data_IF_392281494742
#
_entry.id   IF_392281494742
#
_cell.length_a   1.000
_cell.length_b   1.000
_cell.length_c   1.000
_cell.angle_alpha   90.00
_cell.angle_beta   90.00
_cell.angle_gamma   90.00
#
_symmetry.space_group_name_H-M   'P 1'
#
loop_
_entity.id
_entity.type
_entity.pdbx_description
1 polymer ?
#
# COMPACT_ATOMS: atom_id res chain seq x y z
N UNK A 1 9.46 -10.69 -16.96
CA UNK A 1 9.01 -11.41 -15.53
C UNK A 1 10.84 -12.28 -15.44
N UNK A 2 10.94 -12.55 -14.25
CA UNK A 2 11.87 -13.31 -13.61
C UNK A 2 11.23 -14.10 -12.66
N UNK A 3 11.64 -15.35 -12.05
CA UNK A 3 11.58 -16.19 -11.50
C UNK A 3 9.87 -16.97 -12.16
N UNK A 4 9.18 -17.39 -11.11
CA UNK A 4 7.71 -18.21 -11.31
C UNK A 4 7.01 -17.47 -10.77
N UNK A 5 6.51 -16.54 -12.13
CA UNK A 5 5.37 -15.25 -12.19
C UNK A 5 4.00 -15.59 -12.48
N UNK A 6 3.96 -16.63 -12.84
CA UNK A 6 2.13 -17.22 -12.92
C UNK A 6 1.92 -17.79 -11.52
N UNK A 7 2.84 -18.23 -10.62
CA UNK A 7 2.53 -18.68 -9.18
C UNK A 7 1.56 -17.64 -8.25
N UNK A 8 0.43 -17.95 -8.22
CA UNK A 8 -0.48 -17.12 -7.45
C UNK A 8 -0.11 -17.43 -5.77
N UNK A 9 -0.50 -15.57 -5.51
CA UNK A 9 0.39 -14.88 -4.10
C UNK A 9 -0.67 -14.39 -3.69
N UNK A 10 -1.11 -14.17 -2.48
CA UNK A 10 -1.66 -13.00 -1.77
C UNK A 10 -0.79 -11.77 -1.82
N UNK A 11 -1.45 -10.85 -2.57
CA UNK A 11 -0.96 -9.41 -2.60
C UNK A 11 -0.71 -9.00 -1.26
N UNK A 12 -1.76 -8.72 -0.19
CA UNK A 12 -2.14 -8.75 1.15
C UNK A 12 -2.05 -6.88 0.85
N UNK A 13 -1.24 -6.09 1.30
CA UNK A 13 -0.86 -4.80 2.02
C UNK A 13 -0.90 -3.70 0.46
N UNK A 14 -0.08 -4.77 -0.25
CA UNK A 14 0.44 -4.32 -1.76
C UNK A 14 -0.30 -3.75 -2.47
N UNK A 15 -1.71 -3.83 -2.45
CA UNK A 15 -2.68 -3.62 -3.17
C UNK A 15 -3.75 -2.38 -2.78
N UNK A 16 -3.22 -2.08 -1.51
CA UNK A 16 -4.30 -1.16 -0.95
C UNK A 16 -4.88 0.41 -1.84
N UNK A 17 -3.54 0.67 -2.55
CA UNK A 17 -3.79 2.17 -3.66
C UNK A 17 -4.49 1.44 -4.43
N UNK A 18 -5.53 0.62 -5.19
CA UNK A 18 -5.69 -0.17 -5.66
C UNK A 18 -7.45 -0.30 -5.03
N UNK A 19 -7.15 -0.48 -3.85
CA UNK A 19 -8.41 -0.41 -2.78
C UNK A 19 -9.03 0.40 -2.60
N UNK A 20 -8.50 1.25 -2.76
CA UNK A 20 -8.71 3.18 -2.23
C UNK A 20 -9.42 3.79 -3.27
N UNK A 21 -9.28 3.34 -4.78
CA UNK A 21 -9.67 3.44 -6.19
C UNK A 21 -11.53 4.16 -5.42
N UNK A 22 -11.89 3.04 -5.21
CA UNK A 22 -13.83 2.57 -4.45
C UNK A 22 -13.95 4.10 -3.77
N UNK A 23 -12.68 5.06 -2.98
CA UNK A 23 -13.30 6.19 -2.17
C UNK A 23 -13.42 7.35 -2.64
N UNK A 24 -12.36 7.52 -4.26
CA UNK A 24 -12.94 8.27 -5.07
C UNK A 24 -14.10 8.32 -6.04
N UNK A 25 -14.17 7.24 -6.80
CA UNK A 25 -14.74 6.63 -7.89
C UNK A 25 -16.52 6.81 -7.04
N UNK A 26 -17.02 6.15 -6.01
CA UNK A 26 -17.76 6.73 -5.66
C UNK A 26 -18.34 8.05 -4.57
N UNK A 27 -17.46 9.17 -5.25
CA UNK A 27 -17.71 10.53 -4.83
C UNK A 27 -17.38 10.33 -3.28
N UNK A 28 -17.04 9.59 -2.05
CA UNK A 28 -17.12 9.54 -1.02
C UNK A 28 -16.09 10.75 -0.46
N UNK A 29 -14.46 10.44 -1.13
CA UNK A 29 -13.79 11.26 -0.82
C UNK A 29 -14.65 13.15 -0.98
N UNK A 30 -15.21 13.59 -2.17
CA UNK A 30 -15.36 14.64 -2.19
C UNK A 30 -16.42 15.31 -1.25
N UNK A 31 -17.61 14.16 -1.38
CA UNK A 31 -18.41 14.18 -0.46
C UNK A 31 -18.57 14.80 1.23
N UNK A 32 -17.18 14.17 1.94
CA UNK A 32 -16.54 14.24 3.05
C UNK A 32 -15.74 15.30 3.20
N UNK A 33 -14.93 15.61 1.68
CA UNK A 33 -13.61 16.88 1.78
C UNK A 33 -12.59 15.86 2.53
N UNK A 34 -12.27 14.79 2.09
CA UNK A 34 -11.28 14.10 2.43
C UNK A 34 -9.71 15.11 2.08
N UNK A 35 -9.04 15.27 2.79
CA UNK A 35 -7.42 15.55 2.40
C UNK A 35 -6.68 14.82 1.91
N UNK A 36 -5.53 15.46 1.53
CA UNK A 36 -4.26 14.36 0.52
C UNK A 36 -3.76 13.94 2.15
N UNK A 37 -4.05 14.22 3.15
CA UNK A 37 -3.47 13.26 3.98
C UNK A 37 -4.44 11.99 4.27
N UNK A 38 -5.91 12.17 4.36
CA UNK A 38 -6.49 10.96 4.51
C UNK A 38 -6.38 10.73 3.71
N UNK A 39 -6.40 11.03 1.88
CA UNK A 39 -6.86 10.25 0.69
C UNK A 39 -5.07 9.48 0.77
N UNK A 40 -3.98 9.55 1.24
CA UNK A 40 -3.32 8.78 1.58
C UNK A 40 -2.71 7.99 2.70
N UNK A 41 -3.86 7.93 3.65
CA UNK A 41 -3.68 6.83 4.55
C UNK A 41 -4.58 6.16 3.85
N UNK A 42 -5.85 6.18 2.79
CA UNK A 42 -6.48 5.26 2.86
C UNK A 42 -5.35 4.48 1.61
N UNK A 43 -4.73 4.91 1.21
CA UNK A 43 -3.79 3.81 0.79
C UNK A 43 -2.17 2.75 1.66
N UNK A 44 -2.54 3.16 2.60
CA UNK A 44 -1.73 2.79 4.09
C UNK A 44 -1.32 1.37 4.55
N UNK A 45 -0.33 1.03 5.27
CA UNK A 45 0.21 0.15 6.18
C UNK A 45 1.15 0.59 6.59
N UNK A 46 0.65 2.09 7.55
CA UNK A 46 1.65 2.92 8.12
C UNK A 46 1.75 2.48 9.77
N UNK A 47 2.93 2.74 10.47
CA UNK A 47 3.43 2.19 11.82
C UNK A 47 2.79 2.82 13.34
N UNK A 48 1.63 3.15 13.09
CA UNK A 48 0.20 3.60 14.21
C UNK A 48 0.86 4.60 14.69
N UNK A 49 1.79 5.45 14.30
CA UNK A 49 2.41 6.85 15.13
C UNK A 49 1.06 7.75 15.05
N UNK A 50 1.11 9.10 15.81
CA UNK A 50 0.04 9.63 16.36
C UNK A 50 -0.70 10.28 14.89
N UNK A 51 -0.21 10.97 14.11
CA UNK A 51 -0.60 11.33 13.20
C UNK A 51 -1.58 10.19 11.93
N UNK A 52 -1.05 9.28 12.09
CA UNK A 52 -2.07 8.17 11.46
C UNK A 52 -3.60 8.25 12.47
N UNK A 53 -3.25 8.00 13.62
CA UNK A 53 -4.43 7.27 14.50
C UNK A 53 -5.11 8.57 14.17
N UNK A 54 -4.60 10.20 14.69
CA UNK A 54 -5.47 11.18 14.11
C UNK A 54 -6.24 11.30 12.78
N UNK A 55 -5.34 11.04 12.38
CA UNK A 55 -6.26 11.02 10.71
C UNK A 55 -7.15 10.01 10.56
N UNK A 56 -7.11 8.88 11.14
CA UNK A 56 -7.95 7.77 10.46
C UNK A 56 -9.24 8.04 11.58
N UNK A 57 -8.53 9.01 12.34
CA UNK A 57 -10.30 9.37 13.70
C UNK A 57 -10.96 10.22 12.82
N UNK A 58 -10.11 11.62 12.09
CA UNK A 58 -10.78 12.74 11.49
C UNK A 58 -11.70 11.60 10.30
N UNK A 59 -11.19 10.91 9.76
CA UNK A 59 -11.97 10.33 8.53
C UNK A 59 -13.42 9.71 8.86
N UNK A 60 -13.38 8.94 9.92
CA UNK A 60 -14.42 8.37 10.75
C UNK A 60 -15.45 9.50 11.03
N UNK A 61 -15.20 10.39 11.87
CA UNK A 61 -15.66 11.37 12.56
C UNK A 61 -16.21 12.10 10.94
N UNK A 62 -15.93 12.35 9.90
CA UNK A 62 -16.89 13.23 8.93
C UNK A 62 -17.43 12.34 8.02
N UNK A 63 -17.55 11.13 8.20
CA UNK A 63 -18.60 9.95 8.01
C UNK A 63 -19.61 9.65 9.04
N UNK A 64 -19.65 10.57 9.99
CA UNK A 64 -20.47 10.49 11.03
C UNK A 64 -20.23 9.18 11.92
N UNK A 65 -19.21 8.65 12.18
CA UNK A 65 -18.72 7.34 12.88
C UNK A 65 -17.65 8.21 13.57
N UNK A 66 -17.39 6.62 14.57
CA UNK A 66 -16.11 6.44 15.38
C UNK A 66 -14.96 5.51 15.42
N UNK A 67 -14.21 5.04 16.28
CA UNK A 67 -13.51 4.15 16.55
C UNK A 67 -13.79 2.63 16.67
N UNK A 68 -15.20 2.68 17.13
CA UNK A 68 -16.28 1.43 17.16
C UNK A 68 -17.06 0.87 16.57
N UNK A 69 -17.02 1.63 15.12
CA UNK A 69 -16.94 0.78 13.74
C UNK A 69 -16.13 0.36 13.02
N UNK A 70 -14.53 0.56 13.59
CA UNK A 70 -13.42 -0.73 12.44
C UNK A 70 -13.62 -1.65 13.24
N UNK A 71 -13.78 -2.49 12.31
CA UNK A 71 -13.54 -4.34 12.40
C UNK A 71 -12.05 -4.60 11.71
N UNK A 72 -10.69 -3.59 11.36
CA UNK A 72 -9.54 -4.38 11.47
C UNK A 72 -8.61 -4.73 12.96
N UNK A 73 -9.77 -4.84 13.72
CA UNK A 73 -8.92 -5.11 15.24
C UNK A 73 -7.77 -4.40 15.71
N UNK A 74 -7.52 -4.36 17.09
CA UNK A 74 -6.20 -3.37 17.33
C UNK A 74 -5.08 -4.44 17.79
N UNK A 75 -3.76 -3.30 17.49
CA UNK A 75 -2.62 -3.88 17.90
C UNK A 75 -1.73 -2.75 18.21
N UNK A 76 -0.40 -2.81 18.64
CA UNK A 76 0.67 -1.67 19.13
C UNK A 76 1.17 -1.42 18.32
N UNK A 77 1.56 0.15 17.70
CA UNK A 77 2.09 1.26 16.75
C UNK A 77 3.26 0.05 16.83
N UNK A 78 3.52 -0.12 15.21
CA UNK A 78 4.76 -0.76 15.01
C UNK A 78 6.20 0.32 14.98
N UNK A 79 5.89 1.34 15.34
CA UNK A 79 7.20 2.24 15.35
C UNK A 79 7.25 2.13 17.13
N UNK A 80 8.16 1.41 17.21
CA UNK A 80 8.83 1.85 18.64
C UNK A 80 8.98 2.77 19.49
N UNK A 81 8.95 4.10 19.09
CA UNK A 81 9.12 5.23 19.48
C UNK A 81 7.61 5.56 20.23
N UNK A 82 6.45 5.19 18.96
CA UNK A 82 5.48 5.58 19.39
C UNK A 82 4.62 4.42 20.47
N UNK A 83 4.95 3.44 19.99
CA UNK A 83 4.35 2.51 20.91
C UNK A 83 5.08 2.89 22.64
N UNK A 84 6.50 2.88 22.74
CA UNK A 84 6.99 3.26 24.16
C UNK A 84 6.23 4.66 23.91
N UNK A 85 5.77 5.45 23.76
CA UNK A 85 5.55 6.87 24.19
C UNK A 85 4.48 7.08 24.66
N UNK A 86 3.47 5.82 23.78
CA UNK A 86 1.54 5.65 24.18
C UNK A 86 1.85 5.13 25.75
N UNK A 87 2.32 3.86 25.82
CA UNK A 87 2.85 2.73 26.80
C UNK A 87 3.28 3.53 27.99
N UNK A 88 3.93 4.54 28.10
CA UNK A 88 4.85 5.77 28.94
C UNK A 88 2.95 6.88 29.70
N UNK A 89 2.16 6.89 28.67
CA UNK A 89 0.86 7.30 29.36
C UNK A 89 -0.36 6.60 30.18
N UNK A 90 -0.05 5.46 30.53
CA UNK A 90 -0.46 3.99 30.36
C UNK A 90 -1.86 3.87 29.55
N UNK A 91 -1.69 3.95 28.78
CA UNK A 91 -3.31 4.18 27.72
C UNK A 91 -2.52 3.30 26.73
N UNK A 92 -3.66 2.25 26.49
CA UNK A 92 -3.70 1.58 25.70
C UNK A 92 -4.01 1.54 24.02
N UNK A 93 -3.59 0.56 22.86
CA UNK A 93 -3.86 1.20 21.64
C UNK A 93 -5.47 0.89 21.59
N UNK A 94 -5.73 1.49 20.57
CA UNK A 94 -7.44 1.48 20.21
C UNK A 94 -7.14 0.87 18.43
N UNK A 95 -8.24 0.23 17.80
CA UNK A 95 -8.03 0.27 16.39
C UNK A 95 -7.69 1.24 15.39
N UNK A 96 -7.33 2.73 15.85
CA UNK A 96 -6.49 3.66 15.21
C UNK A 96 -5.49 3.00 14.61
N UNK A 97 -4.44 2.67 16.20
CA UNK A 97 -3.38 2.26 15.75
C UNK A 97 -3.01 1.10 14.90
N UNK A 98 -4.39 0.54 14.39
CA UNK A 98 -4.00 -0.71 13.49
C UNK A 98 -3.22 -0.13 12.29
N UNK A 99 -2.48 -0.78 11.72
CA UNK A 99 -1.63 -0.45 10.41
C UNK A 99 -2.38 -0.27 9.07
N UNK A 100 -3.53 -0.95 9.18
CA UNK A 100 -4.17 -0.90 8.25
C UNK A 100 -5.91 0.29 8.60
N UNK A 101 -5.85 0.76 9.53
CA UNK A 101 -6.80 1.88 10.38
C UNK A 101 -7.45 2.70 9.36
N UNK A 102 -6.43 3.10 8.68
CA UNK A 102 -6.47 4.16 7.19
C UNK A 102 -7.46 4.06 6.10
N UNK A 103 -6.92 2.52 5.82
CA UNK A 103 -7.80 2.14 4.53
C UNK A 103 -9.10 1.64 5.29
N UNK A 104 -9.25 1.12 6.56
CA UNK A 104 -10.68 0.71 7.15
C UNK A 104 -11.31 2.02 7.27
N UNK A 105 -10.77 2.54 7.50
CA UNK A 105 -11.53 4.45 7.51
C UNK A 105 -12.33 4.71 5.86
N UNK A 106 -11.20 4.65 4.92
CA UNK A 106 -11.73 5.08 3.55
C UNK A 106 -12.87 3.82 3.49
N UNK A 107 -13.34 2.82 3.35
CA UNK A 107 -14.27 1.49 3.41
C UNK A 107 -15.45 1.78 4.48
N UNK A 108 -14.77 3.04 5.23
CA UNK A 108 -16.40 3.32 5.99
C UNK A 108 -16.69 4.21 5.45
N UNK A 109 -15.91 5.12 4.72
CA UNK A 109 -16.28 6.61 3.91
C UNK A 109 -17.25 6.26 2.81
N UNK A 110 -16.74 5.04 1.85
CA UNK A 110 -17.98 4.40 0.92
C UNK A 110 -18.92 3.79 1.04
N UNK A 111 -18.68 2.84 2.57
CA UNK A 111 -20.32 2.34 3.17
C UNK A 111 -21.00 3.81 3.24
N UNK A 112 -20.53 4.70 4.05
CA UNK A 112 -21.59 5.48 4.55
C UNK A 112 -22.20 6.81 3.31
N UNK A 113 -20.84 7.05 2.49
CA UNK A 113 -21.35 7.99 1.56
C UNK A 113 -22.43 7.19 0.13
N UNK A 114 -22.10 5.83 0.08
CA UNK A 114 -23.56 5.41 -0.88
C UNK A 114 -24.75 4.78 0.16
N UNK A 115 -24.73 5.28 1.12
CA UNK A 115 -25.86 4.78 1.76
C UNK A 115 -26.29 3.16 2.29
N UNK A 116 -25.40 2.67 2.47
CA UNK A 116 -24.31 0.80 2.79
C UNK A 116 -24.50 1.61 4.56
N UNK A 117 -25.11 0.03 5.26
CA UNK A 117 -24.27 0.08 6.68
C UNK A 117 -23.12 -0.62 6.57
N UNK A 118 -21.71 0.29 7.01
CA UNK A 118 -20.94 0.14 7.32
C UNK A 118 -20.96 -1.03 7.62
N UNK A 119 -21.75 -1.96 9.10
CA UNK A 119 -21.57 -3.06 9.67
C UNK A 119 -21.49 -4.08 8.80
N UNK A 120 -19.96 -4.79 9.38
CA UNK A 120 -19.43 -5.95 8.65
C UNK A 120 -19.14 -5.90 7.35
N UNK A 121 -18.14 -4.42 6.98
CA UNK A 121 -17.58 -4.13 6.07
C UNK A 121 -16.80 -5.42 5.27
N UNK A 122 -16.21 -5.83 6.47
CA UNK A 122 -14.86 -6.27 6.28
C UNK A 122 -15.47 -7.97 5.77
N UNK A 123 -16.89 -8.34 5.62
CA UNK A 123 -17.22 -9.43 4.85
C UNK A 123 -17.15 -9.57 3.22
N UNK A 124 -16.92 -10.61 2.74
CA UNK A 124 -17.04 -10.53 1.28
C UNK A 124 -18.24 -10.18 0.71
N UNK A 125 -19.27 -10.40 1.00
CA UNK A 125 -20.68 -10.36 0.49
C UNK A 125 -21.33 -8.73 0.66
N UNK A 126 -20.46 -7.93 1.79
CA UNK A 126 -20.46 -6.80 1.98
C UNK A 126 -20.73 -5.63 0.31
N UNK A 127 -21.62 -4.65 0.35
CA UNK A 127 -21.45 -4.00 -1.38
C UNK A 127 -19.89 -3.50 -1.56
N UNK A 128 -19.43 -2.71 -0.52
CA UNK A 128 -18.43 -2.59 -0.20
C UNK A 128 -16.46 -2.78 -0.88
N UNK A 129 -16.53 -4.62 -0.19
CA UNK A 129 -15.90 -5.70 -0.88
C UNK A 129 -16.31 -6.33 -2.03
N UNK A 130 -17.31 -6.05 -2.32
CA UNK A 130 -17.60 -6.58 -3.71
C UNK A 130 -17.27 -5.32 -4.79
N UNK A 131 -17.39 -4.13 -4.57
CA UNK A 131 -16.94 -3.09 -5.36
C UNK A 131 -15.64 -3.31 -5.63
N UNK A 132 -14.65 -3.34 -4.29
CA UNK A 132 -13.14 -3.55 -4.54
C UNK A 132 -12.61 -4.46 -5.19
N UNK A 133 -13.61 -5.91 -5.26
CA UNK A 133 -13.25 -6.76 -5.74
C UNK A 133 -13.06 -6.75 -7.20
N UNK A 134 -14.37 -5.69 -8.05
CA UNK A 134 -14.58 -5.69 -8.71
C UNK A 134 -13.52 -4.74 -9.88
N UNK A 135 -13.09 -3.33 -8.69
CA UNK A 135 -11.90 -3.03 -9.71
C UNK A 135 -10.62 -3.97 -9.25
N UNK A 136 -10.48 -4.95 -8.42
CA UNK A 136 -9.45 -5.84 -8.68
C UNK A 136 -9.18 -6.39 -10.04
N UNK A 137 -10.67 -7.11 -10.49
CA UNK A 137 -10.73 -7.92 -11.58
C UNK A 137 -10.36 -6.85 -12.38
N UNK A 138 -11.04 -5.97 -13.11
CA UNK A 138 -10.66 -4.72 -14.20
C UNK A 138 -9.25 -4.65 -14.00
N UNK A 139 -8.86 -3.89 -12.94
CA UNK A 139 -6.96 -3.82 -13.19
C UNK A 139 -6.16 -4.57 -13.43
N UNK A 140 -6.49 -5.82 -12.86
CA UNK A 140 -5.65 -7.26 -13.25
C UNK A 140 -5.86 -7.79 -14.36
N UNK A 141 -7.08 -7.35 -15.29
CA UNK A 141 -7.80 -8.22 -16.06
C UNK A 141 -7.81 -9.60 -15.95
N UNK A 142 -8.04 -10.17 -14.78
CA UNK A 142 -8.56 -11.41 -14.64
C UNK A 142 -9.74 -12.06 -13.95
N UNK A 143 -10.20 -12.84 -13.49
CA UNK A 143 -11.11 -13.17 -12.82
C UNK A 143 -10.88 -13.18 -11.12
N UNK A 144 -11.35 -13.06 -10.03
CA UNK A 144 -10.94 -14.10 -8.41
C UNK A 144 -12.11 -14.50 -8.38
N UNK A 145 -11.94 -15.92 -8.14
CA UNK A 145 -13.28 -16.91 -7.99
C UNK A 145 -13.35 -17.04 -6.43
N UNK A 146 -14.04 -17.31 -5.68
CA UNK A 146 -14.29 -17.90 -4.23
C UNK A 146 -13.08 -18.48 -4.02
N UNK A 147 -13.09 -19.89 -4.73
CA UNK A 147 -12.13 -20.93 -4.53
C UNK A 147 -10.34 -19.72 -4.32
N UNK A 148 -9.98 -19.00 -4.36
CA UNK A 148 -8.84 -17.57 -4.41
C UNK A 148 -8.93 -17.12 -3.52
N UNK A 149 -10.15 -16.82 -2.60
CA UNK A 149 -10.45 -15.88 -1.37
C UNK A 149 -9.68 -16.41 -0.37
N UNK A 150 -8.79 -15.51 0.56
CA UNK A 150 -8.09 -15.96 1.67
C UNK A 150 -9.38 -14.81 2.46
N UNK A 151 -9.12 -14.77 4.31
CA UNK A 151 -8.67 -14.01 5.00
C UNK A 151 -7.45 -13.16 5.00
N UNK A 152 -7.36 -11.84 5.18
CA UNK A 152 -6.47 -11.01 5.78
C UNK A 152 -6.22 -11.00 7.39
N UNK A 153 -4.63 -10.63 7.58
CA UNK A 153 -4.73 -10.54 8.77
C UNK A 153 -5.44 -9.10 9.70
N UNK A 154 -6.32 -8.28 8.53
CA UNK A 154 -7.04 -7.58 9.18
C UNK A 154 -8.51 -7.32 8.80
N UNK A 155 -8.80 -8.79 8.79
CA UNK A 155 -10.10 -9.40 8.54
C UNK A 155 -11.24 -9.49 7.00
N UNK A 156 -10.19 -8.44 6.36
CA UNK A 156 -10.96 -8.40 4.71
C UNK A 156 -10.74 -9.55 4.06
N UNK A 157 -11.49 -9.93 3.03
CA UNK A 157 -10.76 -10.65 1.71
C UNK A 157 -9.52 -10.41 1.06
N UNK A 158 -8.63 -11.67 0.67
CA UNK A 158 -7.65 -11.14 0.15
C UNK A 158 -7.60 -12.74 -0.99
N UNK A 159 -7.11 -11.99 -2.61
CA UNK A 159 -7.49 -13.08 -3.59
C UNK A 159 -6.02 -13.15 -3.97
N UNK A 160 -5.95 -14.54 -4.32
CA UNK A 160 -4.65 -15.34 -4.85
C UNK A 160 -4.68 -15.13 -6.13
N UNK A 161 -3.21 -14.17 -6.60
CA UNK A 161 -3.41 -13.61 -7.74
C UNK A 161 -1.84 -13.68 -8.87
N UNK A 162 -1.47 -14.02 -9.84
CA UNK A 162 -0.14 -14.28 -10.20
C UNK A 162 0.48 -12.41 -10.26
N UNK A 163 1.67 -13.01 -10.24
CA UNK A 163 2.39 -11.28 -10.20
C UNK A 163 2.36 -10.77 -11.54
N UNK A 164 2.53 -11.11 -12.56
CA UNK A 164 2.04 -10.71 -14.23
C UNK A 164 0.42 -9.71 -14.31
N UNK A 165 -0.30 -10.27 -13.52
CA UNK A 165 -1.15 -9.55 -13.32
C UNK A 165 -1.48 -8.26 -11.85
N UNK A 166 -0.69 -8.66 -10.91
CA UNK A 166 -0.27 -7.87 -9.93
C UNK A 166 0.16 -6.27 -10.91
N UNK A 167 1.73 -6.67 -11.66
CA UNK A 167 2.38 -6.45 -12.50
C UNK A 167 1.45 -5.26 -13.42
N UNK A 168 0.54 -5.98 -14.24
CA UNK A 168 -0.55 -5.06 -15.03
C UNK A 168 -1.03 -4.49 -14.64
N UNK A 169 -1.99 -4.43 -13.15
CA UNK A 169 -2.81 -3.72 -12.31
C UNK A 169 -1.81 -1.87 -11.95
N UNK A 170 -0.97 -2.54 -11.69
CA UNK A 170 0.11 -1.19 -11.11
C UNK A 170 0.58 -0.67 -12.60
N UNK A 171 0.56 -1.13 -13.96
CA UNK A 171 0.83 -0.36 -14.76
C UNK A 171 0.13 0.74 -14.88
N UNK A 172 -1.50 -0.16 -14.68
CA UNK A 172 -2.28 0.94 -15.21
C UNK A 172 -2.27 1.87 -14.14
N UNK A 173 -2.34 1.66 -13.11
CA UNK A 173 -2.43 2.62 -12.17
C UNK A 173 -1.77 3.50 -12.57
N UNK A 174 -0.34 3.56 -12.37
CA UNK A 174 0.32 4.41 -13.14
C UNK A 174 0.02 5.41 -13.95
N UNK A 175 0.07 4.47 -15.03
CA UNK A 175 0.10 5.25 -16.30
C UNK A 175 -1.48 5.99 -16.46
N UNK A 176 -2.35 5.61 -16.27
CA UNK A 176 -3.86 5.81 -16.59
C UNK A 176 -4.69 5.00 -18.09
N UNK A 177 -3.58 4.26 -18.58
CA UNK A 177 -3.89 3.89 -19.94
C UNK A 177 -4.50 2.57 -19.90
N UNK A 178 -6.11 2.39 -21.04
CA UNK A 178 -6.31 1.13 -20.72
C UNK A 178 -7.37 1.44 -19.46
N UNK A 179 -7.53 2.96 -18.73
CA UNK A 179 -8.40 2.94 -17.97
C UNK A 179 -9.77 3.95 -18.46
N UNK A 180 -11.09 3.79 -17.83
CA UNK A 180 -11.87 4.91 -18.03
C UNK A 180 -11.36 6.33 -17.66
N UNK A 181 -11.83 7.18 -17.89
CA UNK A 181 -11.56 8.78 -17.50
C UNK A 181 -11.68 8.97 -16.35
N UNK A 182 -12.45 7.91 -15.28
CA UNK A 182 -12.77 8.75 -14.10
C UNK A 182 -11.88 7.77 -13.22
N UNK A 183 -11.79 6.93 -13.82
CA UNK A 183 -10.80 6.04 -13.05
C UNK A 183 -8.97 6.48 -12.92
N UNK A 184 -8.89 6.95 -14.22
CA UNK A 184 -7.45 7.31 -14.43
C UNK A 184 -7.28 8.28 -13.66
N UNK A 185 -8.21 9.76 -13.30
CA UNK A 185 -8.22 10.78 -12.76
C UNK A 185 -8.64 10.31 -11.15
N UNK A 186 -8.88 9.29 -11.00
CA UNK A 186 -9.21 8.29 -9.40
C UNK A 186 -7.48 8.18 -9.23
N UNK A 187 -6.77 7.20 -9.80
CA UNK A 187 -5.73 6.58 -9.74
C UNK A 187 -4.34 7.58 -9.68
N UNK A 188 -4.66 8.72 -10.33
CA UNK A 188 -3.77 10.03 -10.41
C UNK A 188 -4.25 11.05 -8.88
N UNK A 189 -4.99 10.75 -8.68
CA UNK A 189 -5.57 11.75 -7.44
C UNK A 189 -4.77 11.44 -6.26
N UNK A 190 -4.95 9.88 -5.70
CA UNK A 190 -4.66 9.19 -5.30
C UNK A 190 -3.12 9.22 -4.87
N UNK A 191 -2.18 8.83 -6.70
CA UNK A 191 -0.97 8.88 -6.23
C UNK A 191 -0.49 10.40 -6.25
N UNK A 192 -0.96 11.29 -6.49
CA UNK A 192 -0.46 12.79 -6.00
C UNK A 192 -0.64 12.80 -4.19
N UNK A 193 -1.71 12.83 -3.74
CA UNK A 193 -1.94 12.42 -2.52
C UNK A 193 -0.88 11.64 -1.18
N UNK A 194 -0.51 10.69 -2.30
CA UNK A 194 0.09 9.64 -1.55
C UNK A 194 1.97 10.82 -2.18
N UNK A 195 2.48 11.28 -3.14
CA UNK A 195 3.56 11.91 -2.99
C UNK A 195 3.41 12.66 -2.00
N UNK A 196 2.19 13.61 -2.09
CA UNK A 196 2.62 14.84 -1.22
C UNK A 196 2.49 14.51 0.64
N UNK A 197 1.88 13.44 1.01
CA UNK A 197 1.90 12.54 1.81
C UNK A 197 2.23 11.29 1.97
N UNK A 198 3.87 10.84 2.34
CA UNK A 198 4.43 9.74 2.03
C UNK A 198 4.44 9.44 3.34
N UNK A 199 4.59 10.13 4.33
CA UNK A 199 4.51 9.10 5.83
C UNK A 199 3.36 8.82 6.22
N UNK A 200 2.16 9.03 5.35
CA UNK A 200 0.90 8.57 5.63
C UNK A 200 1.01 7.35 5.73
N UNK A 201 1.61 7.04 4.42
CA UNK A 201 1.46 5.37 3.90
C UNK A 201 2.28 4.39 4.49
N UNK A 202 3.24 5.28 5.37
CA UNK A 202 4.06 3.73 5.68
C UNK A 202 4.79 4.31 7.27
N UNK A 203 4.98 5.72 7.68
CA UNK A 203 5.19 5.90 9.01
C UNK A 203 6.90 6.17 8.67
N UNK A 204 7.79 6.37 10.23
CA UNK A 204 8.76 7.59 9.72
C UNK A 204 9.64 6.30 9.50
N UNK A 205 10.85 6.30 8.94
CA UNK A 205 11.97 5.92 8.17
C UNK A 205 11.71 4.58 7.22
N UNK A 206 10.71 4.30 7.26
CA UNK A 206 9.96 3.45 6.02
C UNK A 206 10.33 3.58 5.14
N UNK A 207 10.61 2.60 4.22
CA UNK A 207 11.67 2.71 3.20
C UNK A 207 10.52 2.99 1.88
N UNK A 208 9.28 2.97 1.87
CA UNK A 208 8.17 3.52 1.34
C UNK A 208 7.85 5.04 1.38
N UNK A 209 8.01 5.38 2.95
CA UNK A 209 7.59 6.89 3.11
C UNK A 209 9.55 7.81 2.25
N UNK A 210 10.97 6.73 2.66
CA UNK A 210 11.75 7.39 2.00
C UNK A 210 11.53 7.97 0.84
N UNK A 211 11.47 6.97 0.09
CA UNK A 211 11.72 6.54 -1.57
C UNK A 211 10.12 7.43 -2.01
N UNK A 212 9.28 7.71 -1.70
CA UNK A 212 8.08 8.06 -2.34
C UNK A 212 8.31 9.70 -2.08
N UNK A 213 8.88 9.80 -0.97
CA UNK A 213 9.67 11.58 -0.17
C UNK A 213 10.92 11.73 -1.24
N UNK A 214 11.25 10.88 -1.65
CA UNK A 214 12.41 11.76 -2.78
C UNK A 214 11.60 11.40 -4.08
N UNK A 215 11.15 10.93 -4.53
CA UNK A 215 10.76 10.99 -5.65
C UNK A 215 9.04 11.23 -6.64
N UNK A 216 8.64 11.93 -4.88
CA UNK A 216 7.60 12.05 -5.59
C UNK A 216 6.55 11.16 -6.16
N UNK A 217 5.68 11.79 -7.77
CA UNK A 217 4.92 12.09 -8.26
C UNK A 217 5.79 10.55 -9.45
N UNK A 218 6.73 10.36 -9.36
CA UNK A 218 7.92 9.45 -10.29
C UNK A 218 7.71 8.27 -10.20
N UNK A 219 6.82 7.69 -8.64
CA UNK A 219 7.04 6.26 -8.39
C UNK A 219 5.86 6.29 -6.89
N UNK A 220 5.10 5.42 -7.37
CA UNK A 220 4.30 5.29 -6.42
C UNK A 220 4.75 3.23 -5.61
N UNK A 221 4.81 3.70 -4.45
CA UNK A 221 5.71 2.66 -3.73
C UNK A 221 4.72 1.97 -2.65
N UNK A 222 4.30 0.52 -2.43
CA UNK A 222 3.31 -0.30 -1.64
C UNK A 222 3.94 -1.30 -0.94
N UNK A 223 4.60 -1.68 0.32
CA UNK A 223 4.73 -2.87 0.89
C UNK A 223 3.80 -4.02 1.37
N UNK A 224 3.76 -4.68 0.88
CA UNK A 224 3.07 -5.95 1.62
C UNK A 224 3.39 -6.82 2.55
N UNK A 225 2.90 -7.81 3.24
CA UNK A 225 3.60 -8.15 4.46
C UNK A 225 4.32 -9.69 2.98
N UNK A 226 4.51 -10.64 3.85
CA UNK A 226 5.50 -12.27 3.24
C UNK A 226 6.58 -11.69 2.15
N UNK A 227 7.01 -10.94 1.98
CA UNK A 227 7.65 -10.50 0.53
C UNK A 227 7.41 -10.05 -0.56
N UNK A 228 5.92 -9.60 -0.30
CA UNK A 228 5.07 -8.70 -1.14
C UNK A 228 5.80 -7.54 -1.51
N UNK A 229 5.54 -6.99 -3.10
CA UNK A 229 6.16 -5.40 -3.28
C UNK A 229 5.11 -5.25 -4.47
N UNK A 230 4.94 -3.94 -4.12
CA UNK A 230 4.13 -3.69 -5.69
C UNK A 230 4.64 -2.07 -5.59
N UNK A 231 5.30 -1.73 -7.35
CA UNK A 231 5.09 0.05 -7.52
C UNK A 231 4.44 0.41 -8.96
N UNK A 232 4.39 1.27 -8.80
CA UNK A 232 3.81 1.81 -10.12
C UNK A 232 4.55 3.52 -10.50
N UNK A 233 4.75 2.87 -12.03
CA UNK A 233 6.22 4.10 -12.66
C UNK A 233 4.97 4.78 -14.30
N UNK A 234 4.53 5.92 -13.30
CA UNK A 234 3.70 6.45 -13.90
C UNK A 234 4.48 6.97 -15.44
N UNK A 235 5.36 7.65 -15.59
CA UNK A 235 6.30 8.01 -16.97
C UNK A 235 6.26 6.81 -17.46
N UNK A 236 6.55 6.02 -17.17
CA UNK A 236 7.60 4.58 -17.76
C UNK A 236 6.29 3.78 -18.22
N UNK A 237 5.05 3.96 -17.98
CA UNK A 237 3.84 3.06 -17.63
C UNK A 237 3.93 1.33 -17.51
N UNK A 238 5.32 1.21 -16.37
CA UNK A 238 5.56 0.40 -16.15
C UNK A 238 4.64 -0.07 -14.33
N UNK A 239 4.42 -1.27 -14.13
CA UNK A 239 3.87 -1.60 -12.68
C UNK A 239 5.26 -2.63 -12.70
N UNK A 240 5.24 -3.05 -11.44
CA UNK A 240 6.37 -3.80 -10.98
C UNK A 240 5.86 -4.95 -10.02
N UNK A 241 5.58 -5.98 -10.02
CA UNK A 241 5.68 -6.63 -8.24
C UNK A 241 6.66 -7.77 -8.25
N UNK A 242 6.77 -7.88 -7.11
CA UNK A 242 7.64 -8.62 -6.23
C UNK A 242 7.55 -9.79 -5.39
N UNK A 243 7.43 -10.91 -5.07
CA UNK A 243 7.73 -12.16 -4.22
C UNK A 243 9.41 -12.38 -3.99
N UNK A 244 9.40 -12.01 -2.75
CA UNK A 244 10.17 -12.71 -1.80
C UNK A 244 9.87 -14.02 -1.34
N UNK A 245 10.23 -15.48 -1.60
CA UNK A 245 10.57 -16.87 -1.23
C UNK A 245 10.37 -17.16 0.08
N UNK A 246 11.66 -16.18 0.69
CA UNK A 246 11.61 -16.65 2.27
C UNK A 246 10.79 -15.48 2.72
N UNK A 247 9.94 -14.95 2.40
CA UNK A 247 8.60 -13.73 2.68
C UNK A 247 9.50 -12.57 3.73
N UNK A 248 10.95 -12.40 3.25
CA UNK A 248 11.05 -10.97 4.05
C UNK A 248 11.36 -9.95 3.53
N UNK A 249 10.80 -8.61 3.92
CA UNK A 249 11.13 -7.46 3.60
C UNK A 249 12.01 -6.63 3.38
N UNK A 250 13.45 -7.35 3.62
CA UNK A 250 14.35 -6.53 3.51
C UNK A 250 15.01 -7.40 1.86
N UNK A 251 14.45 -8.47 1.25
CA UNK A 251 14.79 -8.93 0.64
C UNK A 251 14.05 -7.84 -0.83
N UNK A 252 12.68 -7.64 -0.48
CA UNK A 252 12.37 -6.81 -1.35
C UNK A 252 11.96 -5.70 -1.77
N UNK A 253 12.52 -4.94 -0.59
CA UNK A 253 13.21 -3.67 -0.75
C UNK A 253 14.22 -3.42 -1.19
N UNK A 254 15.21 -4.43 -1.36
CA UNK A 254 16.17 -4.43 -1.94
C UNK A 254 16.30 -4.56 -3.68
N UNK A 255 15.26 -5.45 -3.83
CA UNK A 255 15.08 -5.51 -5.06
C UNK A 255 14.34 -4.40 -6.04
N UNK A 256 13.14 -3.87 -4.99
CA UNK A 256 12.55 -2.68 -4.94
C UNK A 256 13.43 -1.49 -5.66
N UNK A 257 14.54 -1.62 -4.91
CA UNK A 257 15.31 0.10 -4.82
C UNK A 257 16.10 -0.32 -6.25
N UNK A 258 16.58 -1.19 -6.35
CA UNK A 258 17.61 -1.60 -8.09
C UNK A 258 16.74 -1.46 -8.99
N UNK A 259 15.72 -1.91 -9.08
CA UNK A 259 14.22 -1.80 -10.05
C UNK A 259 14.44 0.09 -10.04
N UNK A 260 13.79 0.47 -9.36
CA UNK A 260 13.70 1.65 -9.07
C UNK A 260 14.98 2.68 -10.23
N UNK A 261 16.58 2.64 -9.55
CA UNK A 261 17.67 3.02 -10.10
C UNK A 261 17.84 2.68 -11.17
N UNK A 262 17.16 1.52 -11.67
CA UNK A 262 17.29 0.83 -12.97
C UNK A 262 16.20 1.58 -14.31
N UNK A 263 15.12 1.87 -13.74
CA UNK A 263 13.69 2.49 -14.64
C UNK A 263 13.85 3.75 -14.37
N UNK A 264 13.49 4.84 -12.67
CA UNK A 264 13.16 5.86 -12.89
C UNK A 264 14.36 7.00 -12.87
N UNK A 265 14.17 7.63 -13.98
CA UNK A 265 14.94 8.90 -13.80
C UNK A 265 15.32 10.04 -12.86
N UNK A 266 16.30 9.58 -12.38
CA UNK A 266 16.81 10.23 -11.08
C UNK A 266 17.89 11.21 -11.34
N UNK A 267 17.97 12.63 -10.46
CA UNK A 267 19.19 13.65 -10.23
C UNK A 267 19.98 12.30 -9.12
N UNK A 268 21.21 13.01 -9.22
CA UNK A 268 22.14 12.30 -8.08
C UNK A 268 21.94 12.57 -6.51
N UNK A 269 20.81 13.48 -6.13
CA UNK A 269 20.74 13.86 -4.94
C UNK A 269 19.51 12.41 -4.67
N UNK A 270 18.40 12.19 -5.61
CA UNK A 270 17.35 11.08 -5.87
C UNK A 270 18.22 9.67 -5.29
N UNK A 271 19.11 9.43 -6.53
CA UNK A 271 20.35 8.30 -6.38
C UNK A 271 20.91 8.22 -4.92
N UNK A 272 20.98 9.05 -4.38
CA UNK A 272 21.68 8.79 -3.02
C UNK A 272 20.56 8.37 -2.27
N UNK A 273 19.88 8.83 -1.97
CA UNK A 273 18.78 8.24 -1.28
C UNK A 273 18.23 6.80 -1.45
N UNK A 274 17.95 6.58 -2.54
CA UNK A 274 17.50 4.79 -3.00
C UNK A 274 18.68 3.89 -3.29
N UNK A 275 19.43 4.45 -4.13
CA UNK A 275 20.52 3.61 -4.13
C UNK A 275 21.27 2.54 -2.76
N UNK A 276 21.44 3.24 -1.68
CA UNK A 276 21.88 2.79 -0.63
C UNK A 276 20.78 1.25 -0.25
N UNK A 277 19.54 1.24 -0.34
CA UNK A 277 18.79 0.35 -0.27
C UNK A 277 18.99 -1.26 -0.85
N UNK A 278 19.60 -0.50 -2.22
CA UNK A 278 19.73 -1.64 -3.02
C UNK A 278 21.33 -2.96 -2.47
N UNK A 279 21.92 -1.80 -2.10
CA UNK A 279 23.39 -2.38 -1.66
C UNK A 279 23.85 -1.82 0.04
N UNK A 280 23.22 -2.40 1.28
CA UNK A 280 23.49 -1.98 2.17
C UNK A 280 24.36 -3.20 2.98
N UNK A 281 25.41 -2.79 4.05
CA UNK A 281 25.49 -4.00 5.37
C UNK A 281 24.59 -3.89 6.32
N UNK A 282 24.45 -5.33 6.67
CA UNK A 282 23.89 -5.63 7.73
C UNK A 282 25.09 -5.64 9.04
N UNK A 283 24.40 -5.06 9.82
CA UNK A 283 24.82 -4.09 11.20
C UNK A 283 24.24 -5.29 12.54
N UNK A 284 24.97 -5.59 13.13
CA UNK A 284 24.69 -6.22 14.52
C UNK A 284 24.06 -5.28 15.77
N UNK A 285 23.68 -5.42 16.69
CA UNK A 285 23.19 -4.14 17.85
C UNK A 285 24.12 -3.52 18.26
N UNK A 286 25.53 -4.19 17.80
CA UNK A 286 26.77 -3.48 18.61
C UNK A 286 27.28 -2.49 17.03
N UNK A 287 26.76 -2.01 16.19
CA UNK A 287 27.15 -1.71 14.87
C UNK A 287 28.27 -2.53 14.15
N UNK A 288 28.47 -3.87 13.69
CA UNK A 288 29.68 -4.23 13.81
C UNK A 288 28.69 -4.67 12.30
N UNK A 289 29.18 -4.56 11.03
CA UNK A 289 29.11 -5.39 10.02
C UNK A 289 29.41 -6.65 10.08
N UNK A 290 27.65 -7.84 9.83
CA UNK A 290 28.43 -8.98 9.70
C UNK A 290 27.27 -9.70 8.25
N UNK A 291 27.21 -8.82 7.34
CA UNK A 291 27.33 -9.43 5.84
C UNK A 291 26.81 -7.94 5.05
N UNK A 292 26.28 -8.03 4.04
CA UNK A 292 25.66 -7.03 3.26
C UNK A 292 24.97 -7.55 2.26
N UNK A 293 24.09 -6.98 2.40
CA UNK A 293 22.51 -7.37 0.83
C UNK A 293 23.31 -6.68 -0.19
N UNK A 294 22.78 -7.22 -1.08
CA UNK A 294 23.44 -7.12 -2.62
C UNK A 294 22.52 -7.04 -3.67
N UNK A 295 21.79 -6.93 -4.26
CA UNK A 295 21.01 -6.89 -5.79
C UNK A 295 22.02 -7.63 -6.40
N UNK A 296 21.94 -8.74 -7.57
CA UNK A 296 22.56 -9.26 -8.47
C UNK A 296 21.76 -9.69 -9.46
N UNK A 297 21.80 -9.08 -10.52
CA UNK A 297 20.92 -9.18 -12.00
C UNK A 297 21.87 -10.65 -12.53
N UNK A 298 21.20 -11.62 -12.54
CA UNK A 298 22.10 -13.20 -12.91
C UNK A 298 21.31 -12.88 -14.65
N UNK A 299 20.65 -12.39 -15.25
CA UNK A 299 20.18 -12.44 -16.52
C UNK A 299 19.29 -10.79 -16.49
N UNK A 300 19.56 -10.07 -17.78
CA UNK A 300 18.80 -8.97 -18.06
C UNK A 300 17.14 -9.06 -17.78
N UNK A 301 16.66 -7.89 -16.99
CA UNK A 301 15.21 -8.08 -16.69
C UNK A 301 13.99 -7.64 -18.09
N UNK A 302 13.33 -8.50 -18.26
CA UNK A 302 12.91 -8.60 -19.20
C UNK A 302 11.47 -8.31 -18.70
N UNK A 303 11.12 -7.36 -19.90
CA UNK A 303 9.57 -6.84 -19.37
C UNK A 303 8.68 -7.42 -20.14
N UNK A 304 7.43 -7.82 -19.71
CA UNK A 304 6.58 -8.65 -19.73
C UNK A 304 5.34 -7.67 -21.12
N UNK A 305 5.85 -8.82 -22.36
CA UNK A 305 4.70 -7.57 -22.95
C UNK A 305 3.16 -8.03 -22.91
#
# INVERSE_FOLDING_TARGET
ALGETDRRIFPRSAVKGLQALALIETGAADRYGLTQAELALACSSHSGEPRHAETAASMLAKAGRDVTCLECGTHWPSNEQAARALAATGREPTALHNNCSGKHSGFICVACATNVDPKGYVRPDHPVQQRIKAVFEDMMSIKLPDASRGVDGCSIPTYATPLEALALAFARFGSGTKLSRDRAAAALRLREAVAGEPFMVAGSRRFDTIVMGALGTKAFTKTGAEGVYCAALPEQGLGIAIKCDDGAGRAAEAVMASLLCAYVPMTDAQRAIVAPYADKPILNWNGIETGRLRVRASSEWRVAN
#
